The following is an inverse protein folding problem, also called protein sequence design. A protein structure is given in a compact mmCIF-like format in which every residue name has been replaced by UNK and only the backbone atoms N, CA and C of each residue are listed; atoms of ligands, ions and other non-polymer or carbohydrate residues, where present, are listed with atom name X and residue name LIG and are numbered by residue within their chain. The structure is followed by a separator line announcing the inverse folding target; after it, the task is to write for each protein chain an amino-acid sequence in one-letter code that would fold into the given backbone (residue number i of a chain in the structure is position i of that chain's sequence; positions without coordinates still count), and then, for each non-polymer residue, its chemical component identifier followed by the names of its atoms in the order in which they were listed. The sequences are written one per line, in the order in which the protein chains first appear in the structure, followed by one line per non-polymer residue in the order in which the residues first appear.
data_IF_443850340880
#
_entry.id   IF_443850340880
#
_cell.length_a   1.000
_cell.length_b   1.000
_cell.length_c   1.000
_cell.angle_alpha   90.00
_cell.angle_beta   90.00
_cell.angle_gamma   90.00
#
_symmetry.space_group_name_H-M   'P 1'
#
loop_
_entity.id
_entity.type
_entity.pdbx_description
1 polymer ?
#
# COMPACT_ATOMS: atom_id res chain seq x y z
N UNK A 1 -16.65 -20.89 32.02
CA UNK A 1 -17.24 -20.09 31.85
C UNK A 1 -17.28 -18.39 32.21
N UNK A 2 -16.95 -17.44 31.95
CA UNK A 2 -17.29 -16.27 32.32
C UNK A 2 -17.26 -15.23 31.00
N UNK A 3 -18.30 -14.69 30.73
CA UNK A 3 -18.27 -13.82 29.39
C UNK A 3 -17.94 -12.46 29.69
N UNK A 4 -17.19 -12.09 28.73
CA UNK A 4 -16.67 -10.79 29.10
C UNK A 4 -17.84 -10.04 28.30
N UNK A 5 -18.74 -9.41 29.22
CA UNK A 5 -19.59 -8.48 28.99
C UNK A 5 -19.14 -6.87 29.46
N UNK A 6 -18.94 -5.99 28.62
CA UNK A 6 -19.06 -4.48 28.85
C UNK A 6 -18.43 -4.30 27.56
N UNK A 7 -19.14 -3.78 26.72
CA UNK A 7 -19.03 -2.80 25.73
C UNK A 7 -19.00 -1.18 26.18
N UNK A 8 -17.49 -0.56 26.40
CA UNK A 8 -17.80 0.68 27.46
C UNK A 8 -18.73 1.64 26.50
N UNK A 9 -19.50 2.30 26.90
CA UNK A 9 -20.67 3.58 26.53
C UNK A 9 -19.44 4.25 25.79
N UNK A 10 -19.89 5.02 24.36
CA UNK A 10 -18.89 6.54 23.82
C UNK A 10 -18.50 6.88 24.95
N UNK A 11 -19.52 7.83 25.60
CA UNK A 11 -19.21 8.60 26.28
C UNK A 11 -18.23 8.76 27.77
N UNK A 12 -17.50 7.50 28.03
CA UNK A 12 -16.47 7.49 28.65
C UNK A 12 -15.34 7.93 28.39
N UNK A 13 -15.27 7.98 26.75
CA UNK A 13 -13.88 8.09 26.35
C UNK A 13 -13.41 9.83 26.52
N UNK A 14 -14.08 10.56 26.89
CA UNK A 14 -13.28 11.72 26.95
C UNK A 14 -12.61 12.53 28.37
N UNK A 15 -12.47 11.68 28.61
CA UNK A 15 -11.52 11.77 30.28
C UNK A 15 -10.06 11.16 30.04
N UNK A 16 -9.59 10.53 29.16
CA UNK A 16 -8.08 10.20 29.30
C UNK A 16 -7.38 10.67 28.25
N UNK A 17 -7.91 11.31 27.59
CA UNK A 17 -6.78 11.89 26.17
C UNK A 17 -5.65 12.95 27.04
N UNK A 18 -4.31 12.52 28.59
CA UNK A 18 -3.10 12.49 28.69
C UNK A 18 -2.43 12.23 28.15
N UNK A 19 -1.83 13.09 26.91
CA UNK A 19 -0.33 13.04 26.53
C UNK A 19 0.45 11.95 27.15
N UNK A 20 0.64 10.67 26.17
CA UNK A 20 1.84 9.91 26.07
C UNK A 20 1.80 8.87 25.34
N UNK A 21 1.39 8.85 24.40
CA UNK A 21 1.48 8.18 22.93
C UNK A 21 1.27 8.78 21.96
N UNK A 22 1.93 9.60 21.53
CA UNK A 22 2.18 10.47 20.63
C UNK A 22 2.66 9.88 19.41
N UNK A 23 2.09 8.96 18.30
CA UNK A 23 2.17 8.75 16.91
C UNK A 23 1.50 9.67 16.43
N UNK A 24 1.89 10.14 15.26
CA UNK A 24 1.35 11.26 13.98
C UNK A 24 0.38 10.39 13.18
N UNK A 25 0.90 9.51 12.66
CA UNK A 25 -0.21 8.67 11.95
C UNK A 25 -0.56 6.80 12.74
N UNK A 26 -1.73 7.03 11.94
CA UNK A 26 -2.83 6.69 12.77
C UNK A 26 -2.40 5.07 11.63
N UNK A 27 -2.98 3.66 12.00
CA UNK A 27 -2.90 2.63 10.73
C UNK A 27 -4.13 2.60 9.95
N UNK A 28 -5.52 3.40 10.65
CA UNK A 28 -6.36 3.49 9.58
C UNK A 28 -6.47 4.47 8.54
N UNK A 29 -5.62 5.94 9.41
CA UNK A 29 -5.56 6.41 8.05
C UNK A 29 -4.28 5.88 6.90
N UNK A 30 -3.09 5.81 7.53
CA UNK A 30 -2.24 4.67 6.52
C UNK A 30 -2.79 4.00 5.62
N UNK A 31 -3.91 2.89 5.80
CA UNK A 31 -4.68 2.27 5.28
C UNK A 31 -5.42 2.23 4.59
N UNK A 32 -6.26 3.63 4.66
CA UNK A 32 -6.82 3.92 3.90
C UNK A 32 -6.05 4.89 2.73
N UNK A 33 -5.00 5.26 2.89
CA UNK A 33 -4.09 6.27 1.76
C UNK A 33 -3.55 4.87 0.98
N UNK A 34 -2.77 4.18 1.01
CA UNK A 34 -2.91 2.71 0.40
C UNK A 34 -4.24 2.37 0.06
N UNK A 35 -5.11 1.95 0.17
CA UNK A 35 -6.35 1.64 -0.80
C UNK A 35 -6.63 2.71 -1.73
N UNK A 36 -6.31 3.66 -1.34
CA UNK A 36 -6.69 5.04 -2.30
C UNK A 36 -5.66 5.13 -3.13
N UNK A 37 -4.68 4.47 -3.95
CA UNK A 37 -4.04 4.53 -4.60
C UNK A 37 -4.30 4.00 -6.29
N UNK A 38 -3.97 4.76 -7.09
CA UNK A 38 -4.60 3.93 -8.27
C UNK A 38 -4.25 2.28 -8.99
N UNK A 39 -4.83 2.10 -9.58
CA UNK A 39 -4.26 0.66 -9.84
C UNK A 39 -3.44 0.58 -10.48
N UNK A 40 -2.97 1.27 -10.81
CA UNK A 40 -1.50 1.07 -12.06
C UNK A 40 -0.07 1.78 -10.73
N UNK A 41 -0.70 2.57 -10.21
CA UNK A 41 0.73 2.31 -8.82
C UNK A 41 0.51 1.64 -7.96
N UNK A 42 -0.96 0.53 -7.26
CA UNK A 42 -0.98 -0.44 -6.97
C UNK A 42 -0.05 -2.05 -7.34
N UNK A 43 -0.20 -1.87 -8.84
CA UNK A 43 0.36 -2.90 -9.87
C UNK A 43 1.83 -2.28 -10.21
N UNK A 44 2.46 -1.15 -9.80
CA UNK A 44 3.76 -1.06 -10.61
C UNK A 44 4.61 -0.60 -9.30
N UNK A 45 4.59 0.24 -8.30
CA UNK A 45 4.91 0.31 -6.86
C UNK A 45 5.54 -1.15 -6.23
N UNK A 46 6.91 -1.20 -5.72
CA UNK A 46 7.23 -1.90 -4.28
C UNK A 46 6.31 -1.74 -3.19
N UNK A 47 6.00 -2.86 -2.25
CA UNK A 47 5.64 -2.98 -0.89
C UNK A 47 5.85 -1.28 -0.38
N UNK A 48 6.91 -1.11 -0.51
CA UNK A 48 7.87 0.02 0.64
C UNK A 48 7.50 1.29 -0.15
N UNK A 49 7.64 1.38 -1.26
CA UNK A 49 7.16 2.26 -2.25
C UNK A 49 5.41 3.06 -1.37
N UNK A 50 4.67 1.48 -1.75
CA UNK A 50 3.25 2.63 -1.02
C UNK A 50 3.17 2.49 0.97
N UNK A 51 4.11 1.92 1.29
CA UNK A 51 4.53 2.85 2.57
C UNK A 51 4.72 3.92 2.75
N UNK A 52 5.92 4.36 2.03
CA UNK A 52 6.45 6.12 1.76
C UNK A 52 5.37 6.79 1.20
N UNK A 53 4.83 6.10 0.10
CA UNK A 53 3.33 7.07 -0.20
C UNK A 53 2.08 7.22 0.65
N UNK A 54 2.13 6.08 1.63
CA UNK A 54 0.69 6.22 2.00
C UNK A 54 1.66 7.17 3.66
N UNK A 55 2.66 7.12 3.79
CA UNK A 55 3.49 7.71 4.91
C UNK A 55 3.22 9.69 4.06
N UNK A 56 3.61 9.65 2.97
CA UNK A 56 3.84 10.91 2.72
C UNK A 56 1.95 11.46 3.03
N UNK A 57 1.10 11.08 2.39
CA UNK A 57 0.04 11.28 1.80
C UNK A 57 -0.49 11.72 3.75
N UNK A 58 -0.12 10.87 4.53
CA UNK A 58 -0.87 11.36 5.68
C UNK A 58 -0.49 12.50 6.63
N UNK A 59 0.98 12.52 6.24
CA UNK A 59 2.16 13.61 6.78
C UNK A 59 1.21 14.89 6.14
N UNK A 60 1.39 15.22 4.64
CA UNK A 60 0.55 16.03 4.38
C UNK A 60 -0.61 16.34 4.31
N UNK A 61 -1.65 16.05 4.65
CA UNK A 61 -3.27 15.72 5.08
C UNK A 61 -3.08 16.39 6.78
N UNK A 62 -2.33 15.99 7.03
CA UNK A 62 -2.10 16.87 8.69
C UNK A 62 -1.29 17.49 8.97
N UNK A 63 -1.02 18.32 8.03
CA UNK A 63 0.02 19.56 7.43
C UNK A 63 1.15 19.54 8.54
N UNK A 64 1.89 18.26 8.90
CA UNK A 64 3.15 17.82 9.62
C UNK A 64 4.10 18.06 8.45
N UNK A 65 3.78 17.83 7.24
CA UNK A 65 5.05 18.16 6.29
C UNK A 65 4.00 18.87 4.94
N UNK A 66 4.30 19.88 4.11
CA UNK A 66 4.27 20.25 3.46
C UNK A 66 4.89 20.02 1.76
N UNK A 67 3.94 20.11 0.76
CA UNK A 67 4.30 19.73 -0.61
C UNK A 67 5.52 20.64 -0.93
N UNK A 68 5.67 21.49 -0.98
CA UNK A 68 7.35 22.02 -1.09
C UNK A 68 8.24 21.47 -0.19
N UNK A 69 7.93 21.09 0.98
CA UNK A 69 9.17 20.36 1.74
C UNK A 69 9.27 19.36 1.12
N UNK A 70 8.68 18.53 0.15
CA UNK A 70 8.49 17.09 0.22
C UNK A 70 9.19 16.97 -1.57
N UNK A 71 8.78 18.45 -2.43
CA UNK A 71 9.69 18.20 -3.54
C UNK A 71 10.70 18.91 -3.71
N UNK A 72 11.25 19.65 -2.62
CA UNK A 72 12.69 19.90 -2.53
C UNK A 72 13.63 18.82 -2.30
N UNK A 73 12.69 17.97 -1.09
CA UNK A 73 14.00 16.61 -0.51
C UNK A 73 13.44 15.58 -1.79
N UNK A 74 12.71 15.82 -2.79
CA UNK A 74 13.03 15.29 -4.02
C UNK A 74 13.51 15.68 -4.97
N UNK A 75 14.27 16.68 -5.15
CA UNK A 75 15.51 17.15 -5.55
C UNK A 75 14.16 17.78 -6.86
N UNK A 76 12.79 18.77 -6.78
CA UNK A 76 12.06 18.75 -7.81
C UNK A 76 11.72 20.65 -6.47
N UNK A 77 12.65 20.88 -6.46
CA UNK A 77 12.03 22.16 -5.94
C UNK A 77 10.85 23.12 -6.37
N UNK A 78 9.84 23.55 -5.12
CA UNK A 78 8.48 24.07 -6.04
C UNK A 78 9.21 25.44 -6.19
N UNK A 79 8.93 25.76 -7.42
CA UNK A 79 9.62 27.18 -8.31
C UNK A 79 8.22 27.66 -8.24
N UNK A 80 8.21 29.13 -7.86
CA UNK A 80 6.59 30.03 -8.47
C UNK A 80 6.92 30.03 -9.90
N UNK A 81 5.44 29.49 -10.22
CA UNK A 81 4.88 29.23 -11.46
C UNK A 81 5.33 31.07 -12.24
N UNK A 82 6.16 31.48 -12.74
CA UNK A 82 6.45 32.55 -13.70
C UNK A 82 5.22 32.42 -14.52
N UNK A 83 4.64 33.39 -15.00
CA UNK A 83 3.71 33.11 -16.03
C UNK A 83 4.59 33.35 -17.32
N UNK A 84 4.18 32.16 -17.98
CA UNK A 84 4.64 31.59 -18.88
C UNK A 84 4.19 31.92 -20.36
N UNK A 85 2.91 32.33 -20.33
CA UNK A 85 1.87 32.85 -21.37
C UNK A 85 1.21 34.50 -21.70
N UNK A 86 1.38 35.08 -22.53
CA UNK A 86 0.96 36.34 -22.58
C UNK A 86 -0.55 35.99 -23.77
N UNK A 87 -1.61 37.48 -23.34
CA UNK A 87 -2.72 37.54 -24.45
C UNK A 87 -2.45 37.00 -25.59
N UNK A 88 -2.75 36.57 -26.75
CA UNK A 88 -2.26 36.16 -28.01
C UNK A 88 -1.51 35.02 -28.14
N UNK A 89 -0.64 34.64 -27.30
CA UNK A 89 0.02 33.31 -27.57
C UNK A 89 -0.93 32.44 -28.00
N UNK A 90 -0.55 31.58 -28.62
CA UNK A 90 -1.06 30.32 -28.90
C UNK A 90 -0.42 29.09 -28.40
N UNK A 91 -1.36 28.00 -27.78
CA UNK A 91 -1.06 27.44 -26.28
C UNK A 91 -2.09 25.79 -26.69
N UNK A 92 -1.36 24.97 -26.58
CA UNK A 92 -2.31 23.57 -26.31
C UNK A 92 -2.58 23.25 -24.85
N UNK A 93 -4.12 22.52 -24.74
CA UNK A 93 -3.85 21.78 -23.53
C UNK A 93 -3.31 21.16 -23.80
N UNK A 94 -2.51 20.17 -22.67
CA UNK A 94 -2.10 18.85 -22.11
C UNK A 94 -3.14 18.14 -22.24
N UNK A 95 -3.00 16.54 -22.63
CA UNK A 95 -3.53 15.63 -22.53
C UNK A 95 -3.55 14.82 -20.80
N UNK A 96 -4.46 14.20 -20.59
CA UNK A 96 -4.19 13.39 -19.32
C UNK A 96 -3.28 12.42 -19.47
N UNK A 97 -2.13 11.96 -18.37
CA UNK A 97 -1.53 11.25 -18.75
C UNK A 97 -0.79 10.70 -17.16
N UNK A 98 -0.69 9.28 -16.92
CA UNK A 98 0.05 8.74 -15.91
C UNK A 98 0.98 9.51 -14.61
N UNK A 99 1.42 10.65 -15.06
CA UNK A 99 2.51 10.84 -14.38
C UNK A 99 1.57 12.01 -13.94
N UNK A 100 0.39 12.79 -14.20
CA UNK A 100 -0.62 13.71 -13.89
C UNK A 100 -1.52 13.32 -12.80
N UNK A 101 -1.78 11.57 -13.20
CA UNK A 101 -2.74 10.55 -12.66
C UNK A 101 -2.34 10.27 -11.22
N UNK A 102 -1.11 10.24 -10.71
CA UNK A 102 -0.67 9.78 -9.18
C UNK A 102 -0.23 10.53 -7.76
N UNK A 103 -0.94 11.73 -8.43
CA UNK A 103 -1.66 12.93 -7.52
C UNK A 103 -2.91 12.77 -7.16
N UNK A 104 -3.60 12.42 -8.07
CA UNK A 104 -5.20 12.30 -7.74
C UNK A 104 -5.65 13.72 -7.52
N UNK A 105 -4.96 14.62 -7.43
CA UNK A 105 -6.11 15.75 -7.10
C UNK A 105 -6.93 16.34 -7.50
N UNK A 106 -8.23 17.08 -7.09
CA UNK A 106 -9.27 17.66 -7.90
C UNK A 106 -8.79 18.62 -9.05
N UNK A 107 -9.04 17.92 -10.38
CA UNK A 107 -9.07 18.06 -11.74
C UNK A 107 -10.50 19.56 -11.95
N UNK A 108 -9.45 20.42 -12.18
CA UNK A 108 -10.84 21.95 -12.46
C UNK A 108 -10.53 22.06 -14.33
N UNK A 109 -9.47 21.47 -14.96
CA UNK A 109 -9.40 21.49 -16.34
C UNK A 109 -10.56 20.29 -16.85
N UNK A 110 -11.36 20.85 -17.48
CA UNK A 110 -12.31 19.90 -18.13
C UNK A 110 -11.49 18.93 -19.06
N UNK A 111 -12.24 17.39 -19.12
CA UNK A 111 -11.51 16.47 -20.27
C UNK A 111 -11.66 16.79 -21.87
N UNK A 112 -12.88 17.31 -21.73
CA UNK A 112 -12.98 17.70 -23.50
C UNK A 112 -12.16 18.78 -24.44
N UNK A 113 -11.53 19.10 -23.57
CA UNK A 113 -10.61 20.31 -23.88
C UNK A 113 -9.40 19.98 -24.45
N UNK A 114 -8.99 18.60 -23.89
CA UNK A 114 -7.39 18.08 -24.19
C UNK A 114 -7.49 17.93 -25.42
N UNK A 115 -5.55 17.99 -25.52
CA UNK A 115 -5.23 18.05 -26.89
C UNK A 115 -5.61 18.97 -27.50
N UNK A 116 -6.50 20.00 -27.38
CA UNK A 116 -6.99 21.04 -27.95
C UNK A 116 -6.42 22.39 -28.36
N UNK A 117 -5.77 23.08 -29.26
CA UNK A 117 -5.23 23.88 -29.38
C UNK A 117 -6.41 25.43 -29.48
N UNK A 118 -5.89 26.86 -28.78
CA UNK A 118 -6.72 27.93 -28.26
C UNK A 118 -5.46 29.38 -28.37
N UNK A 119 -6.36 30.18 -27.99
CA UNK A 119 -5.64 31.29 -27.81
C UNK A 119 -5.76 32.10 -26.45
N UNK A 120 -4.68 32.09 -25.77
CA UNK A 120 -4.76 33.40 -24.56
C UNK A 120 -5.64 34.25 -24.97
N UNK A 121 -6.66 34.48 -24.16
CA UNK A 121 -7.41 35.90 -24.44
C UNK A 121 -7.21 36.72 -22.90
N UNK A 122 -6.87 36.19 -22.10
CA UNK A 122 -6.83 36.64 -20.44
C UNK A 122 -5.67 36.16 -19.48
N UNK A 123 -4.84 36.95 -18.91
CA UNK A 123 -4.06 36.23 -18.26
C UNK A 123 -4.49 36.90 -16.71
N UNK A 124 -5.17 36.18 -15.77
CA UNK A 124 -5.88 36.43 -14.64
C UNK A 124 -4.58 36.29 -13.41
N UNK A 125 -3.46 36.72 -13.30
CA UNK A 125 -2.32 36.32 -12.39
C UNK A 125 -2.52 34.62 -11.99
N UNK A 126 -2.25 35.11 -10.11
CA UNK A 126 -1.90 34.14 -9.18
C UNK A 126 -3.74 33.83 -8.49
N UNK A 127 -3.90 32.50 -8.58
CA UNK A 127 -4.85 31.69 -7.98
C UNK A 127 -4.10 30.45 -7.06
N UNK A 128 -5.09 29.73 -6.10
CA UNK A 128 -4.72 28.99 -5.53
C UNK A 128 -4.63 27.67 -6.31
N UNK A 129 -3.82 26.51 -6.28
CA UNK A 129 -3.53 25.72 -6.77
C UNK A 129 -5.19 24.35 -6.42
N UNK A 130 -6.16 24.50 -7.48
CA UNK A 130 -7.05 23.42 -7.10
C UNK A 130 -6.97 22.44 -6.55
N UNK A 131 -5.77 21.80 -7.32
CA UNK A 131 -5.45 20.39 -6.96
C UNK A 131 -4.72 20.31 -6.09
N UNK A 132 -3.98 21.67 -5.51
CA UNK A 132 -3.84 20.90 -3.61
C UNK A 132 -4.78 21.53 -3.00
N UNK A 133 -5.82 22.53 -2.85
CA UNK A 133 -6.61 22.67 -2.59
C UNK A 133 -7.68 22.04 -1.65
N UNK A 134 -8.13 21.02 -2.66
CA UNK A 134 -8.95 19.65 -2.53
C UNK A 134 -8.33 19.01 -1.28
N UNK A 135 -7.12 19.16 -0.65
CA UNK A 135 -6.99 18.23 0.47
C UNK A 135 -6.40 19.23 1.94
N UNK A 136 -7.59 20.21 1.64
CA UNK A 136 -7.30 21.28 3.41
C UNK A 136 -5.53 21.35 3.51
N UNK A 137 -4.72 22.09 2.71
CA UNK A 137 -3.73 22.06 2.64
C UNK A 137 -3.91 24.00 2.85
N UNK A 138 -2.68 24.24 4.41
CA UNK A 138 -2.32 25.62 4.56
C UNK A 138 -1.16 26.10 3.79
N UNK A 139 -1.57 27.07 3.17
CA UNK A 139 -0.35 27.75 2.43
C UNK A 139 -0.14 26.86 0.92
N UNK A 140 -0.79 27.17 -0.06
CA UNK A 140 -0.95 26.11 -1.43
C UNK A 140 -0.40 27.01 -2.43
N UNK A 141 0.50 26.11 -3.09
CA UNK A 141 1.49 27.14 -4.29
C UNK A 141 -0.01 27.66 -5.71
N UNK A 142 0.07 28.94 -5.43
CA UNK A 142 -0.31 29.66 -6.64
C UNK A 142 0.49 29.59 -7.61
N UNK A 143 -1.09 29.51 -8.99
CA UNK A 143 -0.63 29.03 -10.69
C UNK A 143 -0.72 30.27 -11.31
N UNK A 144 -0.45 30.38 -12.06
CA UNK A 144 -1.32 31.48 -12.98
C UNK A 144 -1.98 30.52 -13.78
N UNK A 145 -3.46 30.95 -14.45
CA UNK A 145 -4.80 30.79 -14.73
C UNK A 145 -4.56 31.51 -15.84
N UNK A 146 -5.31 31.73 -17.16
CA UNK A 146 -5.14 32.04 -17.93
C UNK A 146 -6.76 31.63 -18.66
N UNK A 147 -7.23 32.72 -19.28
CA UNK A 147 -8.58 32.52 -20.22
C UNK A 147 -8.31 31.83 -21.45
N UNK A 148 -8.55 30.83 -22.22
CA UNK A 148 -8.36 30.49 -23.53
C UNK A 148 -9.52 30.47 -24.26
N UNK A 149 -9.55 30.56 -25.51
CA UNK A 149 -10.16 30.72 -26.15
C UNK A 149 -9.70 29.55 -26.81
N UNK A 150 -10.77 28.50 -27.34
CA UNK A 150 -11.26 27.64 -28.30
C UNK A 150 -12.20 27.53 -29.53
N UNK A 151 -11.96 27.17 -30.62
CA UNK A 151 -13.19 26.89 -31.33
C UNK A 151 -13.82 25.92 -31.47
N UNK A 152 -15.00 25.72 -31.23
CA UNK A 152 -16.26 25.08 -31.03
C UNK A 152 -16.36 23.88 -32.00
N UNK A 153 -16.13 23.96 -33.17
CA UNK A 153 -15.37 22.92 -34.32
C UNK A 153 -14.60 22.06 -33.64
N UNK A 154 -13.54 22.55 -33.89
CA UNK A 154 -12.47 21.92 -32.89
C UNK A 154 -12.48 20.75 -31.32
N UNK A 155 -12.76 21.30 -30.42
CA UNK A 155 -13.23 20.73 -29.34
C UNK A 155 -14.33 19.37 -29.89
N UNK A 156 -15.47 19.78 -30.74
CA UNK A 156 -16.18 18.63 -30.82
C UNK A 156 -16.25 17.79 -32.14
N UNK A 157 -14.60 17.64 -32.71
CA UNK A 157 -13.84 17.28 -33.94
C UNK A 157 -14.23 15.66 -33.73
N UNK A 158 -14.88 15.06 -34.57
CA UNK A 158 -14.92 13.44 -34.46
C UNK A 158 -16.01 13.02 -32.85
N UNK A 159 -16.29 13.97 -32.46
CA UNK A 159 -17.62 13.46 -31.21
C UNK A 159 -18.66 13.83 -31.91
N UNK A 160 -19.50 12.02 -31.72
CA UNK A 160 -20.90 12.32 -32.92
C UNK A 160 -20.82 12.80 -34.09
N UNK A 161 -21.93 13.99 -34.15
CA UNK A 161 -22.21 14.45 -35.59
C UNK A 161 -21.48 15.33 -35.68
N UNK A 162 -20.65 15.92 -34.58
CA UNK A 162 -19.67 17.14 -34.58
C UNK A 162 -20.53 18.46 -33.83
N UNK A 163 -19.80 19.76 -34.04
CA UNK A 163 -20.62 21.36 -33.73
C UNK A 163 -21.60 21.57 -34.79
N UNK A 164 -22.63 21.79 -34.49
CA UNK A 164 -23.74 22.60 -35.75
C UNK A 164 -23.52 23.51 -35.61
N UNK A 165 -22.69 24.46 -35.18
CA UNK A 165 -22.73 25.93 -35.01
C UNK A 165 -22.15 26.29 -35.84
N UNK A 166 -21.30 27.93 -36.13
CA UNK A 166 -20.67 28.50 -36.90
C UNK A 166 -19.45 27.75 -36.70
N UNK A 167 -18.29 28.06 -37.74
CA UNK A 167 -17.23 27.32 -37.16
C UNK A 167 -16.08 28.50 -36.92
N UNK A 168 -17.22 29.52 -36.65
CA UNK A 168 -16.28 30.85 -35.72
C UNK A 168 -16.40 30.90 -34.31
N UNK A 169 -17.46 30.04 -33.97
CA UNK A 169 -18.09 30.04 -32.82
C UNK A 169 -16.21 29.21 -31.61
N UNK A 170 -16.95 30.03 -30.53
CA UNK A 170 -15.60 29.94 -29.50
C UNK A 170 -16.32 29.28 -28.05
N UNK A 171 -15.80 28.66 -27.37
CA UNK A 171 -15.68 28.64 -26.30
C UNK A 171 -14.27 29.31 -25.26
N UNK A 172 -14.78 29.92 -24.08
CA UNK A 172 -13.57 30.67 -23.47
C UNK A 172 -13.71 29.79 -22.19
N UNK A 173 -12.66 29.34 -21.98
CA UNK A 173 -12.23 28.55 -20.45
C UNK A 173 -11.15 28.61 -19.62
N UNK A 174 -11.10 29.26 -18.06
CA UNK A 174 -9.73 28.86 -17.69
C UNK A 174 -9.30 27.93 -17.34
N UNK A 175 -7.79 28.55 -17.59
CA UNK A 175 -7.14 27.03 -17.84
C UNK A 175 -5.18 27.40 -16.89
N UNK A 176 -5.41 26.46 -15.82
CA UNK A 176 -3.65 26.53 -15.17
C UNK A 176 -2.80 26.63 -16.41
N UNK A 177 -2.10 26.79 -15.46
CA UNK A 177 -0.61 26.86 -16.47
C UNK A 177 0.37 25.63 -16.91
N UNK A 178 -0.45 24.53 -15.80
CA UNK A 178 0.23 23.03 -15.74
C UNK A 178 -0.19 22.97 -16.99
N UNK A 179 -1.20 22.75 -17.37
CA UNK A 179 -2.41 21.97 -18.53
C UNK A 179 -1.68 22.64 -19.47
N UNK A 180 -1.30 23.60 -19.70
CA UNK A 180 -0.67 24.91 -21.05
C UNK A 180 0.59 24.48 -21.64
N UNK A 181 0.91 24.09 -22.53
CA UNK A 181 1.83 23.95 -23.68
C UNK A 181 1.95 24.98 -24.95
N UNK A 182 3.03 25.78 -24.89
CA UNK A 182 3.52 25.83 -26.30
C UNK A 182 3.06 25.50 -27.78
N UNK A 183 1.73 25.96 -28.18
CA UNK A 183 1.30 25.22 -30.03
C UNK A 183 2.54 25.01 -30.78
N UNK A 184 2.97 23.86 -30.85
CA UNK A 184 3.60 23.93 -32.09
C UNK A 184 3.16 24.11 -33.38
N UNK A 185 4.52 24.60 -34.50
CA UNK A 185 3.14 24.50 -35.65
C UNK A 185 3.03 23.53 -36.77
N UNK A 186 3.50 22.18 -35.91
CA UNK A 186 3.59 20.93 -36.25
C UNK A 186 2.05 20.36 -35.54
N UNK A 187 1.40 20.79 -34.11
CA UNK A 187 0.25 20.76 -33.59
C UNK A 187 -0.67 21.03 -34.48
N UNK A 188 -2.30 20.52 -35.00
CA UNK A 188 -2.65 20.49 -36.25
C UNK A 188 -3.53 21.56 -36.15
N UNK A 189 -3.14 22.97 -36.73
CA UNK A 189 -3.38 23.98 -37.45
C UNK A 189 -3.87 23.51 -38.46
N UNK A 190 -5.40 23.46 -37.93
CA UNK A 190 -6.66 23.59 -39.37
C UNK A 190 -6.47 23.24 -40.51
N UNK A 191 -5.57 22.06 -41.45
CA UNK A 191 -5.82 21.77 -42.77
C UNK A 191 -6.05 20.43 -43.13
N UNK A 192 -6.46 19.86 -44.11
CA UNK A 192 -7.52 18.40 -44.58
C UNK A 192 -6.59 17.45 -44.69
N UNK A 193 -6.63 16.48 -43.95
CA UNK A 193 -6.28 14.87 -44.17
C UNK A 193 -7.57 14.36 -44.40
N UNK A 194 -7.87 14.15 -46.19
CA UNK A 194 -8.65 13.24 -46.80
C UNK A 194 -7.93 12.16 -46.10
N UNK A 195 -8.71 10.92 -45.57
CA UNK A 195 -8.81 9.66 -45.92
C UNK A 195 -10.29 9.50 -46.56
N UNK A 196 -9.83 8.95 -47.91
CA UNK A 196 -10.68 8.04 -49.06
C UNK A 196 -11.50 7.10 -48.59
N UNK A 197 -12.90 7.25 -47.91
CA UNK A 197 -13.47 6.06 -48.07
C UNK A 197 -14.76 6.27 -48.99
N UNK A 198 -14.29 5.49 -50.27
CA UNK A 198 -15.34 4.53 -51.01
C UNK A 198 -15.83 4.13 -50.67
N UNK A 199 -17.75 4.59 -50.92
CA UNK A 199 -18.67 4.01 -50.30
C UNK A 199 -18.93 3.17 -51.67
N UNK A 200 -19.49 1.69 -51.05
CA UNK A 200 -20.76 0.57 -51.55
C UNK A 200 -20.25 -0.31 -51.34
N UNK A 201 -21.78 -1.24 -51.42
CA UNK A 201 -22.97 -1.30 -51.13
C UNK A 201 -22.98 -2.00 -49.42
N UNK A 202 -24.10 -1.72 -49.34
CA UNK A 202 -24.92 -2.94 -48.18
C UNK A 202 -25.16 -4.10 -48.53
N UNK A 203 -24.58 -5.56 -47.99
CA UNK A 203 -25.05 -6.88 -47.99
C UNK A 203 -25.25 -7.30 -46.83
N UNK A 204 -26.04 -7.63 -46.27
CA UNK A 204 -27.08 -7.94 -45.31
C UNK A 204 -26.37 -9.79 -45.28
N UNK A 205 -25.24 -9.92 -44.31
CA UNK A 205 -24.79 -11.48 -43.83
C UNK A 205 -24.70 -11.65 -42.50
N UNK A 206 -25.29 -11.88 -41.73
CA UNK A 206 -25.02 -12.83 -40.24
C UNK A 206 -23.41 -13.47 -40.80
N UNK A 207 -22.52 -13.13 -39.38
CA UNK A 207 -21.34 -14.03 -39.05
C UNK A 207 -20.64 -13.67 -37.76
N UNK A 208 -20.95 -14.59 -36.26
CA UNK A 208 -19.79 -14.70 -35.75
C UNK A 208 -19.06 -13.81 -34.96
N UNK A 209 -19.53 -13.82 -33.45
CA UNK A 209 -18.43 -12.99 -32.52
C UNK A 209 -17.13 -13.56 -32.33
N UNK A 210 -15.92 -12.56 -33.06
CA UNK A 210 -14.92 -12.53 -32.97
C UNK A 210 -14.73 -12.09 -31.68
N UNK A 211 -13.89 -12.52 -31.12
CA UNK A 211 -13.68 -11.94 -29.67
C UNK A 211 -12.04 -11.69 -30.00
N UNK A 212 -11.78 -10.30 -29.99
CA UNK A 212 -11.07 -9.53 -30.57
C UNK A 212 -9.82 -10.01 -29.28
N UNK A 213 -8.79 -10.50 -29.09
CA UNK A 213 -8.02 -10.64 -27.94
C UNK A 213 -7.69 -9.75 -27.05
N UNK A 214 -8.16 -9.30 -26.01
CA UNK A 214 -7.55 -8.66 -24.83
C UNK A 214 -6.59 -9.43 -24.38
N UNK A 215 -5.20 -9.15 -24.89
CA UNK A 215 -4.64 -9.38 -24.38
C UNK A 215 -4.44 -9.34 -22.54
N UNK A 216 -4.86 -10.49 -21.68
CA UNK A 216 -4.98 -10.35 -20.20
C UNK A 216 -3.61 -10.95 -19.95
N UNK A 217 -2.63 -10.03 -19.58
CA UNK A 217 -1.51 -10.42 -18.73
C UNK A 217 -1.77 -12.12 -17.80
N UNK A 218 -1.39 -12.70 -17.74
CA UNK A 218 -1.70 -14.33 -17.09
C UNK A 218 -1.16 -13.24 -15.65
N UNK A 219 -2.62 -14.04 -14.72
CA UNK A 219 -2.26 -13.33 -13.03
C UNK A 219 -0.89 -13.78 -12.93
N UNK A 220 -0.50 -14.82 -13.03
CA UNK A 220 0.81 -15.39 -12.24
C UNK A 220 2.35 -14.37 -13.16
N UNK A 221 2.51 -13.62 -14.50
CA UNK A 221 3.20 -12.71 -14.52
C UNK A 221 2.89 -11.35 -13.78
N UNK A 222 1.67 -11.14 -13.27
CA UNK A 222 1.45 -10.12 -12.88
C UNK A 222 2.12 -9.92 -11.37
N UNK A 223 1.68 -11.69 -11.02
CA UNK A 223 2.48 -11.20 -9.46
C UNK A 223 3.66 -11.93 -9.68
N UNK A 224 4.42 -12.32 -10.17
CA UNK A 224 5.76 -12.68 -10.46
C UNK A 224 6.31 -11.38 -10.69
N UNK A 225 5.92 -10.45 -11.45
CA UNK A 225 6.89 -9.22 -11.42
C UNK A 225 6.56 -8.33 -10.31
N UNK A 226 5.43 -8.46 -9.26
CA UNK A 226 5.51 -7.61 -8.24
C UNK A 226 6.45 -8.38 -7.08
N UNK A 227 6.81 -9.51 -7.53
CA UNK A 227 7.47 -10.21 -6.33
C UNK A 227 9.01 -9.93 -6.88
N UNK A 228 9.50 -9.80 -8.52
CA UNK A 228 10.45 -9.15 -8.53
C UNK A 228 10.93 -8.12 -7.93
N UNK A 229 9.65 -7.14 -7.94
CA UNK A 229 10.23 -5.12 -7.76
C UNK A 229 10.29 -5.23 -6.02
N UNK A 230 10.01 -6.14 -5.08
CA UNK A 230 10.16 -6.65 -3.81
C UNK A 230 11.52 -6.82 -3.60
N UNK A 231 12.51 -7.30 -4.40
CA UNK A 231 14.01 -8.23 -4.16
C UNK A 231 14.42 -6.88 -4.37
N UNK A 232 14.44 -5.21 -5.58
CA UNK A 232 15.13 -4.97 -6.18
C UNK A 232 16.43 -3.82 -5.31
N UNK A 233 15.92 -4.27 -3.55
CA UNK A 233 17.08 -3.40 -2.84
C UNK A 233 16.94 -1.91 -2.90
N UNK A 234 16.89 -1.45 -3.63
CA UNK A 234 16.83 0.28 -3.62
C UNK A 234 15.64 1.32 -2.30
N UNK A 235 16.47 1.62 -1.56
CA UNK A 235 15.36 2.68 -1.43
C UNK A 235 14.74 3.65 -1.88
N UNK A 236 13.57 3.65 -2.00
CA UNK A 236 13.00 4.50 -2.89
C UNK A 236 13.28 6.23 -2.43
N UNK A 237 13.37 7.08 -3.36
CA UNK A 237 13.87 8.42 -3.44
C UNK A 237 12.64 9.15 -1.91
N UNK A 238 11.52 8.43 -2.47
CA UNK A 238 9.94 9.47 -1.58
C UNK A 238 10.73 8.77 -0.21
N UNK A 239 11.36 7.56 0.11
CA UNK A 239 11.42 6.76 1.51
C UNK A 239 12.26 7.58 2.37
N UNK A 240 13.80 8.20 1.25
CA UNK A 240 14.45 8.71 2.06
C UNK A 240 13.93 10.39 2.21
N UNK A 241 13.74 10.92 1.62
CA UNK A 241 12.57 12.56 1.41
C UNK A 241 12.25 12.46 2.79
N UNK A 242 11.26 11.50 2.87
CA UNK A 242 10.47 11.30 4.45
C UNK A 242 11.44 11.18 5.22
N UNK A 243 12.47 10.44 5.55
CA UNK A 243 13.38 10.56 6.86
C UNK A 243 13.94 11.78 6.87
N UNK A 244 14.25 12.58 5.96
CA UNK A 244 15.17 13.61 5.80
C UNK A 244 14.15 14.73 6.50
N UNK A 245 12.94 14.92 6.12
CA UNK A 245 12.10 15.93 6.36
C UNK A 245 11.83 16.01 7.77
N UNK A 246 11.26 14.12 8.35
CA UNK A 246 10.86 14.16 9.46
C UNK A 246 12.07 14.38 10.87
N UNK A 247 13.08 13.97 9.98
CA UNK A 247 14.64 14.87 10.90
C UNK A 247 14.28 16.33 11.46
N UNK A 248 14.53 16.69 10.32
CA UNK A 248 14.39 18.13 9.87
C UNK A 248 13.56 18.88 10.82
N UNK A 249 12.11 18.37 11.07
CA UNK A 249 11.11 18.80 11.61
C UNK A 249 11.19 18.57 12.91
N UNK A 250 11.54 17.49 13.45
CA UNK A 250 11.76 16.46 14.72
C UNK A 250 10.65 16.03 14.95
N UNK A 251 9.91 15.59 14.21
CA UNK A 251 9.03 14.59 13.90
C UNK A 251 9.50 13.39 14.89
N UNK A 252 10.19 12.61 14.51
CA UNK A 252 11.15 11.58 14.85
C UNK A 252 12.76 11.98 15.06
N UNK A 253 13.26 11.64 16.05
CA UNK A 253 15.01 12.00 16.39
C UNK A 253 15.33 10.56 15.64
N UNK A 254 16.91 11.02 15.15
CA UNK A 254 17.84 10.00 14.47
C UNK A 254 18.26 8.64 15.69
N UNK A 255 18.03 9.05 16.69
CA UNK A 255 18.18 7.88 18.08
C UNK A 255 17.06 6.89 18.28
N UNK A 256 15.59 7.80 17.74
CA UNK A 256 14.61 7.36 17.94
C UNK A 256 14.40 6.16 16.81
N UNK A 257 15.03 6.58 15.61
CA UNK A 257 14.76 5.64 14.31
C UNK A 257 16.15 4.58 14.34
N UNK A 258 17.05 4.83 15.42
CA UNK A 258 18.41 3.62 15.26
C UNK A 258 17.64 2.78 16.42
N UNK A 259 17.21 3.48 17.58
CA UNK A 259 16.54 2.88 18.85
C UNK A 259 15.42 0.78 17.62
N UNK A 260 14.50 1.77 17.38
CA UNK A 260 13.61 1.05 16.51
C UNK A 260 14.03 0.11 15.52
N UNK A 261 15.51 0.31 15.21
CA UNK A 261 15.79 -0.35 13.97
C UNK A 261 16.80 -1.91 14.52
N UNK A 262 17.71 -1.36 16.02
CA UNK A 262 18.44 -2.24 16.89
C UNK A 262 16.77 -3.48 17.36
N UNK A 263 16.17 -2.66 17.88
CA UNK A 263 14.61 -3.53 18.54
C UNK A 263 14.40 -4.48 17.42
N UNK A 264 13.46 -4.07 16.53
CA UNK A 264 13.58 -4.92 15.28
C UNK A 264 14.24 -6.08 14.83
N UNK A 265 15.69 -5.77 14.66
CA UNK A 265 16.91 -6.64 14.48
C UNK A 265 16.35 -7.61 15.56
N UNK A 266 16.79 -7.07 16.71
CA UNK A 266 16.68 -8.22 17.92
C UNK A 266 15.81 -9.15 18.32
N UNK A 267 14.67 -8.49 17.95
CA UNK A 267 13.41 -9.08 18.29
C UNK A 267 13.62 -10.72 17.41
N UNK A 268 13.28 -10.40 16.20
CA UNK A 268 14.35 -11.57 15.30
C UNK A 268 15.22 -12.67 15.49
N UNK A 269 16.15 -12.25 16.52
CA UNK A 269 17.37 -12.84 16.98
C UNK A 269 17.63 -13.75 18.37
N UNK A 270 16.16 -13.10 18.98
CA UNK A 270 15.89 -13.97 20.81
C UNK A 270 15.48 -14.91 20.60
N UNK A 271 14.83 -15.29 19.59
CA UNK A 271 14.42 -16.72 19.61
C UNK A 271 12.81 -16.70 20.40
N UNK A 272 12.04 -16.31 20.75
CA UNK A 272 10.83 -16.10 21.55
C UNK A 272 10.16 -17.35 21.09
N UNK A 273 9.90 -17.28 19.89
CA UNK A 273 8.64 -17.89 19.24
C UNK A 273 9.28 -19.45 19.53
N UNK A 274 10.52 -20.15 19.16
CA UNK A 274 11.48 -20.79 19.34
C UNK A 274 10.86 -21.50 20.76
N UNK A 275 11.13 -21.21 21.89
CA UNK A 275 11.37 -20.95 23.24
C UNK A 275 9.88 -21.49 23.63
N UNK A 276 8.90 -20.62 23.26
CA UNK A 276 7.62 -20.93 23.42
C UNK A 276 6.85 -22.10 23.05
N UNK A 277 7.25 -22.47 21.92
CA UNK A 277 6.88 -23.65 21.26
C UNK A 277 7.82 -24.94 22.13
N UNK A 278 8.82 -24.86 22.55
CA UNK A 278 9.58 -25.79 22.82
C UNK A 278 9.12 -26.06 24.33
N UNK A 279 8.52 -25.51 24.66
CA UNK A 279 8.30 -25.14 26.37
C UNK A 279 6.83 -25.74 26.22
N UNK A 280 5.87 -25.58 25.50
CA UNK A 280 4.53 -26.02 24.79
C UNK A 280 4.56 -27.59 24.43
N UNK A 281 6.39 -28.22 24.07
CA UNK A 281 5.98 -29.43 23.81
C UNK A 281 6.71 -30.09 25.14
N UNK A 282 7.07 -29.85 25.98
CA UNK A 282 7.87 -30.14 27.73
C UNK A 282 6.56 -29.65 28.15
N UNK A 283 5.58 -28.62 28.57
CA UNK A 283 5.12 -28.85 29.24
C UNK A 283 3.24 -28.61 29.13
N UNK A 284 2.67 -29.93 29.35
CA UNK A 284 1.42 -29.67 28.62
C UNK A 284 -0.18 -28.57 29.30
N UNK A 285 0.67 -28.34 30.87
CA UNK A 285 -0.12 -27.71 31.63
C UNK A 285 0.28 -25.91 30.71
N UNK A 286 1.62 -25.64 30.50
CA UNK A 286 1.90 -24.76 30.18
C UNK A 286 0.92 -24.37 28.49
N UNK A 287 0.94 -25.26 27.80
CA UNK A 287 0.60 -25.66 26.51
C UNK A 287 -0.67 -24.74 26.07
N UNK A 288 -1.76 -25.85 27.47
CA UNK A 288 -3.60 -25.53 27.46
C UNK A 288 -3.29 -24.01 28.02
N UNK A 289 -2.32 -23.19 28.65
CA UNK A 289 -2.40 -21.95 29.04
C UNK A 289 -2.23 -21.00 28.07
N UNK A 290 -1.08 -21.38 26.84
CA UNK A 290 -0.79 -20.69 25.73
C UNK A 290 -1.81 -20.65 25.09
N UNK A 291 -2.33 -21.74 24.79
CA UNK A 291 -3.50 -21.96 23.76
C UNK A 291 -4.80 -20.89 23.51
N UNK A 292 -5.22 -20.70 25.06
CA UNK A 292 -6.30 -19.68 25.95
C UNK A 292 -5.94 -18.82 25.69
N UNK A 293 -4.31 -18.20 25.83
CA UNK A 293 -4.31 -16.62 26.50
C UNK A 293 -2.51 -16.94 25.64
N UNK A 294 -2.31 -16.61 24.66
CA UNK A 294 -0.65 -16.22 24.29
C UNK A 294 -0.03 -15.38 24.65
N UNK A 295 -0.70 -13.98 24.98
CA UNK A 295 0.20 -13.09 25.50
C UNK A 295 0.10 -13.69 26.78
N UNK A 296 -0.38 -13.79 28.08
CA UNK A 296 -0.27 -14.23 29.30
C UNK A 296 0.34 -15.26 29.70
N UNK A 297 0.74 -16.25 28.99
CA UNK A 297 1.41 -17.16 28.70
C UNK A 297 2.90 -17.23 28.39
N UNK A 298 2.95 -15.56 27.65
CA UNK A 298 4.21 -15.93 27.14
C UNK A 298 5.56 -15.25 28.07
N UNK A 299 4.42 -13.96 28.90
CA UNK A 299 4.91 -13.09 30.24
C UNK A 299 5.18 -13.92 31.20
N UNK A 300 4.83 -15.37 31.00
CA UNK A 300 5.29 -16.02 32.22
C UNK A 300 7.17 -16.50 32.01
N UNK A 301 7.13 -16.49 30.49
CA UNK A 301 8.83 -16.98 30.22
C UNK A 301 9.44 -15.45 30.35
N UNK A 302 8.90 -14.27 30.51
CA UNK A 302 9.65 -12.89 30.28
C UNK A 302 9.92 -12.70 28.89
N UNK A 303 8.45 -13.16 27.91
CA UNK A 303 8.32 -12.64 26.42
C UNK A 303 7.35 -11.62 26.76
N UNK A 304 7.36 -10.18 26.04
CA UNK A 304 6.13 -9.24 25.38
C UNK A 304 5.68 -10.15 24.10
N UNK A 305 4.22 -9.95 24.30
CA UNK A 305 3.84 -10.05 22.80
C UNK A 305 2.98 -8.56 21.94
N UNK A 306 3.33 -7.41 23.28
CA UNK A 306 3.11 -6.31 22.71
C UNK A 306 4.22 -5.66 21.43
N UNK A 307 3.08 -5.06 20.64
CA UNK A 307 3.58 -4.27 19.07
C UNK A 307 4.71 -4.02 19.79
N UNK A 308 5.66 -4.00 19.03
CA UNK A 308 6.64 -2.94 18.78
C UNK A 308 6.51 -1.60 18.98
N UNK A 309 5.15 -1.16 18.17
CA UNK A 309 4.77 0.20 17.81
C UNK A 309 4.26 1.36 18.90
N UNK A 310 4.99 1.55 20.24
CA UNK A 310 4.29 2.51 21.59
C UNK A 310 5.54 3.21 21.77
N UNK A 311 6.78 3.09 21.25
CA UNK A 311 7.82 3.95 22.43
C UNK A 311 8.97 4.91 21.25
N UNK A 312 8.71 4.80 20.11
CA UNK A 312 9.26 5.48 19.00
C UNK A 312 8.58 5.34 17.30
N UNK A 313 8.78 6.94 16.69
CA UNK A 313 8.57 6.54 15.65
C UNK A 313 7.55 7.17 15.44
N UNK A 314 6.73 7.96 14.02
CA UNK A 314 5.88 8.54 13.36
C UNK A 314 4.18 7.61 13.68
N UNK A 315 4.32 6.59 14.04
CA UNK A 315 2.98 5.37 13.65
C UNK A 315 2.32 5.68 15.21
N UNK A 316 0.78 6.30 15.11
CA UNK A 316 0.23 5.89 16.03
C UNK A 316 -0.54 4.75 16.36
N UNK A 317 -0.74 3.98 17.86
CA UNK A 317 -1.65 2.79 18.15
C UNK A 317 -2.81 3.67 17.53
N UNK A 318 -4.00 2.35 17.19
CA UNK A 318 -5.39 2.86 16.63
C UNK A 318 -6.17 2.68 17.78
N UNK A 319 -6.20 3.53 18.44
CA UNK A 319 -6.70 3.71 19.85
C UNK A 319 -6.32 3.39 21.02
N UNK A 320 -7.10 3.83 22.06
CA UNK A 320 -7.29 3.21 23.33
C UNK A 320 -7.10 1.62 23.36
N UNK A 321 -8.45 1.04 22.74
CA UNK A 321 -8.58 -0.43 22.93
C UNK A 321 -7.24 -1.19 21.61
N UNK A 322 -7.12 -0.82 20.84
CA UNK A 322 -5.76 -1.57 19.67
C UNK A 322 -4.71 -2.16 20.28
N UNK A 323 -5.02 -3.17 21.44
CA UNK A 323 -4.43 -4.43 21.91
C UNK A 323 -3.92 -5.61 20.78
N UNK A 324 -2.85 -5.48 20.29
CA UNK A 324 -2.34 -6.20 19.83
C UNK A 324 -2.69 -8.24 20.78
N UNK A 325 -3.36 -8.87 20.39
CA UNK A 325 -3.59 -10.21 21.13
C UNK A 325 -3.02 -11.02 20.67
N UNK A 326 -2.01 -11.95 21.12
CA UNK A 326 -1.34 -13.22 20.84
C UNK A 326 -2.17 -14.34 20.93
N UNK A 327 -2.77 -14.87 19.66
CA UNK A 327 -3.60 -16.18 19.47
C UNK A 327 -2.26 -17.15 18.96
N UNK A 328 -2.47 -18.41 19.82
CA UNK A 328 -1.45 -19.26 19.14
C UNK A 328 -2.21 -20.84 18.84
N UNK A 329 -2.43 -21.40 17.95
CA UNK A 329 -3.06 -22.37 17.35
C UNK A 329 -2.15 -23.81 16.86
N UNK A 330 -2.39 -24.52 17.46
CA UNK A 330 -1.82 -25.89 17.61
C UNK A 330 -2.33 -27.04 15.62
N UNK A 331 -0.89 -27.41 15.37
CA UNK A 331 -0.84 -28.41 14.68
C UNK A 331 -1.04 -29.63 15.21
N UNK A 332 -2.16 -30.70 14.28
CA UNK A 332 -2.72 -32.13 15.14
C UNK A 332 -2.42 -32.71 14.21
N UNK A 333 -2.57 -34.31 14.80
CA UNK A 333 -2.96 -35.02 14.01
C UNK A 333 -4.23 -35.06 12.59
N UNK A 334 -5.02 -33.92 13.46
CA UNK A 334 -6.39 -33.76 12.07
C UNK A 334 -6.42 -32.76 11.88
N UNK A 335 -5.48 -31.08 11.95
CA UNK A 335 -5.14 -29.68 11.41
C UNK A 335 -3.85 -29.42 11.71
N UNK A 336 -3.89 -28.72 10.45
CA UNK A 336 -2.84 -28.01 10.08
C UNK A 336 -2.75 -26.37 9.45
N UNK A 337 -2.67 -25.89 10.48
CA UNK A 337 -2.62 -24.36 10.54
C UNK A 337 -1.59 -23.53 10.30
N UNK A 338 -2.20 -22.36 8.83
CA UNK A 338 -1.07 -21.41 7.70
C UNK A 338 -2.01 -20.36 8.30
N UNK A 339 -1.08 -19.17 8.74
CA UNK A 339 -1.23 -17.69 9.26
C UNK A 339 -0.50 -16.82 7.40
N UNK A 340 -1.81 -16.17 7.56
CA UNK A 340 -1.30 -15.23 6.39
C UNK A 340 -2.17 -13.77 6.79
N UNK A 341 -1.99 -12.44 6.18
CA UNK A 341 -2.69 -11.14 6.27
C UNK A 341 -2.37 -11.28 5.10
N UNK A 342 -3.69 -11.33 4.35
CA UNK A 342 -4.01 -10.48 2.84
C UNK A 342 -4.06 -9.48 3.02
N UNK A 343 -4.50 -8.61 3.76
CA UNK A 343 -4.52 -7.17 3.88
C UNK A 343 -3.19 -6.77 3.46
N UNK A 344 -1.70 -6.68 4.09
CA UNK A 344 -0.75 -6.50 3.95
C UNK A 344 0.56 -7.46 5.04
N UNK A 345 0.88 -7.22 5.85
CA UNK A 345 2.00 -8.22 6.23
C UNK A 345 1.74 -8.22 7.92
N UNK A 346 0.54 -8.56 8.29
CA UNK A 346 0.15 -8.38 10.50
C UNK A 346 1.06 -9.70 10.59
N UNK A 347 1.97 -9.40 11.20
CA UNK A 347 2.80 -10.48 12.09
C UNK A 347 3.23 -9.88 13.33
N UNK A 348 3.61 -11.09 14.39
CA UNK A 348 3.79 -11.32 15.73
C UNK A 348 5.06 -11.12 16.06
N UNK A 349 5.71 -9.01 15.34
CA UNK A 349 7.57 -9.36 15.70
C UNK A 349 7.94 -9.40 16.67
N UNK A 350 7.23 -8.81 17.98
CA UNK A 350 7.87 -9.16 19.26
C UNK A 350 8.89 -10.74 19.52
N UNK A 351 7.64 -11.94 19.12
CA UNK A 351 8.22 -13.17 18.71
C UNK A 351 9.15 -13.78 17.83
N UNK A 352 8.69 -13.41 16.47
CA UNK A 352 9.40 -14.03 15.12
C UNK A 352 9.74 -13.08 14.75
N UNK A 353 10.10 -11.93 14.55
CA UNK A 353 11.09 -10.37 13.85
C UNK A 353 9.90 -10.18 13.10
N UNK A 354 10.68 -9.90 11.85
CA UNK A 354 9.71 -8.71 10.72
C UNK A 354 9.37 -10.24 9.65
N UNK A 355 8.37 -10.09 9.37
CA UNK A 355 7.80 -10.78 8.23
C UNK A 355 8.87 -10.93 7.11
N UNK A 356 8.81 -12.33 6.89
CA UNK A 356 9.70 -12.67 5.57
C UNK A 356 9.27 -11.87 4.22
N UNK A 357 10.14 -11.20 3.26
CA UNK A 357 9.54 -10.82 1.84
C UNK A 357 8.37 -11.89 1.01
N UNK A 358 8.41 -13.04 1.15
CA UNK A 358 8.12 -14.14 0.82
C UNK A 358 6.24 -13.92 1.39
N UNK A 359 5.98 -13.23 2.60
CA UNK A 359 4.79 -13.76 3.33
C UNK A 359 4.36 -11.61 3.31
N UNK A 360 4.78 -11.21 2.82
CA UNK A 360 4.33 -9.56 1.90
C UNK A 360 3.78 -9.67 0.58
N UNK A 361 4.91 -10.26 0.13
CA UNK A 361 4.44 -11.05 -1.53
C UNK A 361 2.97 -10.91 -1.86
N UNK A 362 2.27 -10.33 -2.62
CA UNK A 362 1.21 -10.96 -3.14
C UNK A 362 0.86 -11.69 -3.69
N UNK A 363 1.36 -12.88 -4.38
CA UNK A 363 1.49 -14.17 -4.49
C UNK A 363 0.76 -15.27 -3.02
N UNK A 364 1.89 -14.87 -2.10
CA UNK A 364 1.78 -15.63 -1.07
C UNK A 364 -0.03 -15.05 -0.35
N UNK A 365 -0.01 -13.85 -0.22
CA UNK A 365 -1.50 -13.35 0.32
C UNK A 365 -2.45 -13.48 -0.34
N UNK A 366 -2.50 -13.43 -1.57
CA UNK A 366 -3.67 -13.88 -2.47
C UNK A 366 -4.21 -15.36 -2.41
N UNK A 367 -3.03 -16.55 -2.94
CA UNK A 367 -3.06 -17.36 -2.79
C UNK A 367 -3.04 -18.49 -1.56
N UNK A 368 -2.52 -17.99 -0.30
CA UNK A 368 -2.73 -18.91 1.20
C UNK A 368 -4.20 -18.95 1.16
N UNK A 369 -5.50 -17.94 0.93
CA UNK A 369 -6.36 -18.12 1.04
C UNK A 369 -7.56 -19.02 0.10
N UNK A 370 -6.77 -19.25 -0.78
CA UNK A 370 -7.39 -19.70 -2.32
C UNK A 370 -7.06 -21.27 -2.70
N UNK A 371 -5.96 -21.25 -1.98
CA UNK A 371 -4.91 -22.90 -2.65
C UNK A 371 -3.86 -23.26 -1.84
N UNK A 372 -4.61 -23.08 -0.49
CA UNK A 372 -3.24 -23.09 0.87
C UNK A 372 -2.64 -24.56 0.28
N UNK A 373 -3.05 -25.68 0.30
CA UNK A 373 -2.77 -26.64 0.14
C UNK A 373 -1.56 -26.67 -1.06
N UNK A 374 -1.77 -25.93 -2.48
CA UNK A 374 -0.38 -25.88 -3.61
C UNK A 374 0.15 -24.94 -2.73
N UNK A 375 -0.09 -23.75 -2.30
CA UNK A 375 1.00 -22.90 -1.91
C UNK A 375 2.12 -23.84 -0.92
N UNK A 376 1.24 -24.75 -0.01
CA UNK A 376 2.12 -25.31 1.07
C UNK A 376 2.87 -26.55 0.26
N UNK A 377 3.23 -27.12 -0.47
CA UNK A 377 3.53 -27.91 -1.71
C UNK A 377 4.91 -27.12 -2.20
N UNK A 378 4.67 -25.86 -2.64
CA UNK A 378 5.64 -24.90 -3.41
C UNK A 378 6.84 -24.80 -2.14
N UNK A 379 6.16 -24.76 -0.88
CA UNK A 379 7.51 -24.64 0.21
C UNK A 379 8.08 -25.59 0.67
N UNK A 380 7.37 -27.04 -0.26
CA UNK A 380 7.85 -28.58 -0.14
C UNK A 380 7.24 -29.07 1.39
N UNK A 381 6.02 -28.81 1.72
CA UNK A 381 5.13 -28.88 2.59
C UNK A 381 4.09 -29.64 2.45
N UNK A 382 4.15 -30.87 2.47
CA UNK A 382 2.93 -31.86 1.98
C UNK A 382 2.06 -32.35 2.68
N UNK A 383 0.77 -31.40 2.78
CA UNK A 383 0.11 -32.06 4.35
C UNK A 383 -1.05 -33.02 3.58
N UNK A 384 -1.09 -34.10 4.09
CA UNK A 384 -2.21 -35.28 3.50
C UNK A 384 -3.42 -34.72 3.40
N UNK A 385 -4.70 -35.42 2.39
CA UNK A 385 -5.96 -34.96 2.27
C UNK A 385 -6.83 -34.99 3.65
N UNK A 386 -6.40 -35.94 4.40
CA UNK A 386 -7.32 -36.46 5.20
C UNK A 386 -7.30 -35.29 6.95
N UNK A 387 -6.14 -34.52 6.50
CA UNK A 387 -5.81 -33.77 7.36
C UNK A 387 -6.02 -32.39 7.07
N UNK A 388 -7.09 -31.08 8.01
CA UNK A 388 -7.84 -30.08 7.45
C UNK A 388 -6.50 -29.06 7.44
N UNK A 389 -6.72 -28.74 6.45
CA UNK A 389 -6.27 -26.88 6.44
C UNK A 389 -6.61 -25.85 6.68
N UNK A 390 -6.62 -25.42 7.94
CA UNK A 390 -7.35 -24.24 8.18
C UNK A 390 -6.19 -22.54 8.42
N UNK A 391 -6.76 -21.93 7.29
CA UNK A 391 -5.84 -20.49 7.06
C UNK A 391 -6.59 -19.37 8.23
N UNK A 392 -5.04 -18.80 9.08
CA UNK A 392 -5.50 -17.72 9.66
C UNK A 392 -5.27 -16.61 9.00
N UNK A 393 -6.30 -15.60 8.73
CA UNK A 393 -6.23 -14.31 8.32
C UNK A 393 -6.05 -12.96 9.11
N UNK A 394 -4.61 -12.57 9.68
CA UNK A 394 -4.63 -11.97 10.35
C UNK A 394 -5.53 -10.04 10.15
N UNK A 395 -6.74 -10.34 10.05
CA UNK A 395 -7.06 -9.15 9.45
C UNK A 395 -7.53 -7.75 10.25
N UNK A 396 -7.77 -8.01 11.54
CA UNK A 396 -7.69 -6.81 13.16
C UNK A 396 -6.62 -7.18 14.17
N UNK A 397 -6.57 -7.26 15.25
CA UNK A 397 -5.43 -6.86 16.08
C UNK A 397 -5.10 -8.24 16.63
N UNK A 398 -5.30 -9.26 16.14
CA UNK A 398 -5.05 -10.79 16.31
C UNK A 398 -3.43 -11.03 15.51
N UNK A 399 -2.73 -11.42 16.45
CA UNK A 399 -1.18 -11.91 15.46
C UNK A 399 -1.39 -13.51 16.03
N UNK A 400 -1.23 -14.39 14.98
CA UNK A 400 -0.70 -15.69 15.12
C UNK A 400 0.13 -16.12 15.33
N UNK A 401 0.94 -17.49 16.02
CA UNK A 401 1.94 -18.28 16.13
C UNK A 401 1.41 -19.77 16.26
N UNK A 402 1.42 -20.68 15.28
CA UNK A 402 1.76 -21.66 15.27
C UNK A 402 2.57 -22.73 16.06
N UNK A 403 1.70 -23.58 17.03
CA UNK A 403 2.58 -24.48 17.03
C UNK A 403 2.90 -25.77 16.94
N UNK A 404 3.62 -26.08 15.56
CA UNK A 404 3.82 -26.54 15.05
C UNK A 404 3.73 -28.48 15.82
N UNK A 405 3.80 -29.61 14.94
CA UNK A 405 3.60 -31.13 15.46
C UNK A 405 5.01 -31.41 16.10
N UNK A 406 5.24 -31.71 17.67
CA UNK A 406 6.87 -31.97 17.55
C UNK A 406 6.96 -33.31 16.58
N UNK A 407 8.30 -33.51 16.32
CA UNK A 407 8.47 -34.49 15.80
C UNK A 407 8.63 -36.24 16.29
N UNK A 408 8.42 -37.11 15.52
CA UNK A 408 8.68 -38.38 16.52
C UNK A 408 9.87 -38.62 16.84
N UNK A 409 10.73 -39.31 18.07
CA UNK A 409 11.73 -39.52 18.25
C UNK A 409 12.70 -38.46 18.72
N UNK A 410 11.78 -37.11 19.46
CA UNK A 410 12.51 -36.09 19.96
C UNK A 410 12.48 -36.18 21.15
N UNK A 411 11.50 -37.03 22.20
CA UNK A 411 11.20 -37.67 23.43
C UNK A 411 12.39 -37.47 24.32
N UNK A 412 13.59 -37.86 24.09
CA UNK A 412 14.42 -37.41 24.70
C UNK A 412 15.59 -36.20 24.56
N UNK A 413 15.07 -35.09 23.65
CA UNK A 413 15.84 -33.79 23.97
C UNK A 413 15.01 -33.21 24.64
N UNK A 414 16.70 -32.45 25.25
CA UNK A 414 16.23 -31.10 26.11
C UNK A 414 15.35 -29.81 25.24
N UNK A 415 14.79 -29.21 26.30
CA UNK A 415 14.37 -28.25 25.81
C UNK A 415 15.27 -27.15 24.48
N UNK A 416 16.42 -26.76 24.85
CA UNK A 416 17.15 -25.91 24.29
C UNK A 416 17.25 -27.06 22.85
N UNK A 417 17.28 -28.28 22.98
CA UNK A 417 17.67 -28.86 21.45
C UNK A 417 16.55 -29.35 20.71
N UNK A 418 15.21 -29.19 21.18
CA UNK A 418 13.75 -29.02 20.88
C UNK A 418 13.93 -27.63 20.45
N UNK A 419 14.37 -26.46 20.33
CA UNK A 419 13.91 -25.25 19.96
C UNK A 419 14.52 -25.27 18.63
N UNK A 420 15.75 -25.70 18.35
CA UNK A 420 16.81 -25.47 17.38
C UNK A 420 15.56 -26.43 15.97
N UNK A 421 14.90 -27.11 16.54
CA UNK A 421 13.77 -27.82 15.33
C UNK A 421 12.99 -26.97 15.28
N UNK A 422 12.60 -25.66 15.98
CA UNK A 422 11.65 -24.83 15.47
C UNK A 422 11.86 -24.02 14.55
N UNK A 423 11.45 -23.70 13.72
CA UNK A 423 11.59 -22.55 12.54
C UNK A 423 10.77 -21.90 12.51
N UNK A 424 11.32 -20.27 12.19
CA UNK A 424 9.84 -19.13 12.12
C UNK A 424 8.91 -19.68 10.72
N UNK A 425 9.17 -20.84 9.81
CA UNK A 425 8.56 -20.61 8.81
C UNK A 425 7.56 -22.20 9.06
N UNK A 426 7.67 -23.06 10.36
CA UNK A 426 7.20 -24.01 11.00
C UNK A 426 5.76 -22.91 11.99
N UNK A 427 5.94 -22.33 12.31
CA UNK A 427 5.58 -21.32 13.19
C UNK A 427 4.61 -20.36 12.83
N UNK A 428 4.95 -20.04 11.19
CA UNK A 428 3.79 -19.64 10.27
C UNK A 428 2.81 -20.45 10.06
N UNK A 429 3.39 -21.84 9.85
CA UNK A 429 2.60 -22.89 9.21
C UNK A 429 3.14 -23.05 7.70
N UNK A 430 3.98 -22.68 7.27
CA UNK A 430 4.60 -23.11 5.77
C UNK A 430 5.03 -24.47 5.65
N UNK A 431 5.56 -24.77 6.54
CA UNK A 431 6.75 -25.90 6.80
C UNK A 431 6.41 -26.79 8.71
N UNK A 432 6.78 -27.88 8.10
CA UNK A 432 6.60 -28.93 9.59
C UNK A 432 7.94 -28.20 10.22
N UNK A 433 8.00 -28.49 11.85
CA UNK A 433 9.06 -28.41 12.16
C UNK A 433 10.38 -29.60 11.69
N UNK A 434 11.80 -29.02 12.14
CA UNK A 434 12.86 -29.61 11.08
C UNK A 434 12.68 -31.20 11.99
N UNK A 435 13.01 -32.28 11.31
CA UNK A 435 13.21 -33.55 11.72
C UNK A 435 14.97 -33.75 12.32
N UNK A 436 15.10 -33.92 13.35
CA UNK A 436 16.56 -34.46 13.93
C UNK A 436 16.85 -35.47 12.91
N UNK A 437 18.49 -34.82 12.14
CA UNK A 437 19.48 -35.90 11.57
C UNK A 437 18.98 -37.14 12.46
N UNK A 438 19.32 -38.25 11.72
CA UNK A 438 19.47 -39.71 12.54
C UNK A 438 20.58 -40.07 13.01
N UNK A 439 20.71 -40.44 14.15
CA UNK A 439 22.26 -40.53 14.94
C UNK A 439 23.12 -41.23 13.68
N UNK A 440 23.75 -40.98 13.79
CA UNK A 440 25.22 -41.41 12.88
C UNK A 440 25.47 -42.81 13.59
#
# INVERSE_FOLDING_TARGET
MAARTAVDSPQDLGGKLDKARAGYVRSGEFRRSVEYLPQAALECKSYYEKWAFATANVLLERGLISQAELDAALGQPHQPANINFHVGDKVRIRPENSSLRFRKPHIRTPGYIFGCSGTVQEVFGYLEDPESDAFFNVSLPKQPVYRVSLRQVDIWKGVGEGYAGSPTDELQVEVFQPWLEAASPTDPASQPTSHSHTAAPVQSHSHAHDHGDHFHEERQEVEQRAVELEDAGDLSALSLALVKICLEKGLVTAEALRQIVEEIQMAGQQGHGQKLVAHAWTDAAFKARLLRDGGSAAAELGISADGVSSKAGITAPSGPLSEVTLKVVENTDAVHNLIVCTLCSCYPIPILGLPPPWYKSRSYRARSVREPRVVLKEFGTIVPEDIKVTVHDSTADTRFLVIPQRPAGTEHLTEEELQQLVTRDSMVGAAFAKIPAAPH
#
